data_IF_579630069809
#
_entry.id   IF_579630069809
#
_cell.length_a   1.000
_cell.length_b   1.000
_cell.length_c   1.000
_cell.angle_alpha   90.00
_cell.angle_beta   90.00
_cell.angle_gamma   90.00
#
_symmetry.space_group_name_H-M   'P 1'
#
loop_
_entity.id
_entity.type
_entity.pdbx_description
1 polymer ?
#
# COMPACT_ATOMS: atom_id res chain seq x y z
N UNK A 1 -1.59 -2.68 -4.01
CA UNK A 1 -1.28 -2.50 -2.62
C UNK A 1 0.22 -3.00 -2.39
N UNK A 2 0.29 -3.77 -2.47
CA UNK A 2 1.37 -4.63 -1.90
C UNK A 2 2.49 -4.00 -3.02
N UNK A 3 2.74 -3.71 -4.28
CA UNK A 3 4.06 -3.17 -4.79
C UNK A 3 4.26 -2.18 -4.06
N UNK A 4 3.22 -1.07 -4.16
CA UNK A 4 3.19 0.30 -3.57
C UNK A 4 4.14 0.18 -2.06
N UNK A 5 3.83 -1.06 -1.08
CA UNK A 5 4.60 -1.07 0.03
C UNK A 5 6.02 -1.49 0.05
N UNK A 6 6.66 -2.02 -0.76
CA UNK A 6 7.31 -2.78 -0.99
C UNK A 6 8.56 -1.74 -1.65
N UNK A 7 7.79 -0.47 -2.57
CA UNK A 7 8.24 0.34 -3.11
C UNK A 7 8.45 1.88 -2.60
N UNK A 8 7.68 1.63 -1.04
CA UNK A 8 8.32 2.57 0.08
C UNK A 8 9.53 1.92 0.59
N UNK A 9 9.19 0.95 0.97
CA UNK A 9 10.72 0.30 1.87
C UNK A 9 11.94 0.42 0.60
N UNK A 10 11.72 0.24 -0.34
CA UNK A 10 12.71 0.75 -1.43
C UNK A 10 13.64 2.13 -1.65
N UNK A 11 12.43 3.00 -1.70
CA UNK A 11 12.53 4.47 -1.66
C UNK A 11 13.34 4.67 -0.34
N UNK A 12 12.31 4.48 1.43
CA UNK A 12 12.96 4.54 2.28
C UNK A 12 14.58 4.19 2.14
N UNK A 13 14.98 2.86 1.95
CA UNK A 13 16.42 2.15 1.90
C UNK A 13 16.97 3.59 0.95
N UNK A 14 16.75 4.25 0.27
CA UNK A 14 17.67 5.06 -0.65
C UNK A 14 17.51 6.18 -0.33
N UNK A 15 16.52 6.54 0.22
CA UNK A 15 16.23 7.99 0.71
C UNK A 15 16.98 8.46 2.13
N UNK A 16 16.86 7.44 3.02
CA UNK A 16 17.97 6.88 4.24
C UNK A 16 18.67 6.50 4.70
N UNK A 17 18.52 4.95 4.23
CA UNK A 17 19.55 3.76 4.65
C UNK A 17 20.91 4.44 3.83
N UNK A 18 20.62 4.85 2.45
CA UNK A 18 21.77 4.57 1.78
C UNK A 18 22.62 5.85 2.23
N UNK A 19 21.84 6.90 1.48
CA UNK A 19 22.67 8.54 2.74
C UNK A 19 23.43 8.05 4.11
N UNK A 20 22.54 7.68 5.00
CA UNK A 20 23.48 7.40 6.16
C UNK A 20 24.31 6.79 6.33
N UNK A 21 24.90 5.80 5.36
CA UNK A 21 25.88 4.90 4.96
C UNK A 21 27.29 5.83 4.40
N UNK A 22 26.52 6.36 3.01
CA UNK A 22 27.66 7.40 2.64
C UNK A 22 27.93 8.64 3.25
N UNK A 23 26.87 9.03 4.20
CA UNK A 23 27.64 10.49 4.79
C UNK A 23 28.26 10.00 5.94
N UNK A 24 27.72 8.96 6.77
CA UNK A 24 28.76 8.23 8.20
C UNK A 24 30.66 7.67 7.20
N UNK A 25 30.64 7.39 6.05
CA UNK A 25 32.15 6.76 5.82
C UNK A 25 32.64 7.81 4.77
N UNK A 26 31.48 9.05 4.47
CA UNK A 26 32.41 10.19 3.69
C UNK A 26 32.31 9.92 2.19
N UNK A 27 31.38 9.00 1.72
CA UNK A 27 31.54 8.06 0.41
C UNK A 27 30.83 9.32 -0.54
N UNK A 28 31.36 9.86 -1.65
CA UNK A 28 30.97 10.51 -2.76
C UNK A 28 31.85 10.41 -4.01
N UNK A 29 31.28 10.71 -4.63
CA UNK A 29 31.27 10.92 -6.38
C UNK A 29 32.81 10.85 -6.96
N UNK A 30 33.51 11.59 -6.26
CA UNK A 30 34.78 12.25 -6.56
C UNK A 30 35.59 11.09 -5.84
N UNK A 31 35.83 10.72 -4.43
CA UNK A 31 35.93 9.72 -3.58
C UNK A 31 36.16 8.36 -3.98
N UNK A 32 34.86 7.78 -4.20
CA UNK A 32 34.43 6.44 -4.45
C UNK A 32 34.20 6.13 -5.77
N UNK A 33 34.60 6.97 -6.76
CA UNK A 33 33.73 7.06 -8.40
C UNK A 33 32.77 6.62 -8.58
N UNK A 34 32.31 5.91 -10.16
CA UNK A 34 30.78 6.51 -10.46
C UNK A 34 30.13 5.05 -10.15
N UNK A 35 30.19 4.43 -9.50
CA UNK A 35 29.21 3.10 -8.41
C UNK A 35 28.43 4.28 -7.93
N UNK A 36 28.54 5.48 -7.10
CA UNK A 36 27.45 6.29 -6.66
C UNK A 36 26.71 7.04 -7.16
N UNK A 37 27.04 7.40 -8.70
CA UNK A 37 26.18 7.75 -9.77
C UNK A 37 25.50 6.30 -10.26
N UNK A 38 25.77 5.73 -10.50
CA UNK A 38 24.61 4.17 -10.75
C UNK A 38 23.67 3.89 -9.83
N UNK A 39 23.86 4.58 -8.36
CA UNK A 39 23.26 4.39 -7.22
C UNK A 39 21.90 5.32 -7.16
N UNK A 40 22.99 6.50 -7.21
CA UNK A 40 21.29 7.38 -7.54
C UNK A 40 20.80 7.47 -8.77
N UNK A 41 21.14 6.76 -9.97
CA UNK A 41 20.13 6.33 -10.96
C UNK A 41 19.25 5.13 -10.85
N UNK A 42 19.68 4.25 -10.18
CA UNK A 42 18.80 3.24 -9.01
C UNK A 42 17.62 4.07 -8.20
N UNK A 43 18.21 4.98 -7.31
CA UNK A 43 17.41 5.69 -6.60
C UNK A 43 16.24 6.37 -7.27
N UNK A 44 16.65 6.56 -8.10
CA UNK A 44 15.53 7.67 -9.40
C UNK A 44 14.69 6.59 -10.00
N UNK A 45 15.52 5.64 -10.63
CA UNK A 45 14.03 4.64 -11.35
C UNK A 45 13.12 3.99 -10.42
N UNK A 46 13.65 3.94 -8.67
CA UNK A 46 12.42 3.04 -7.88
C UNK A 46 11.73 4.38 -7.56
N UNK A 47 12.01 5.61 -7.67
CA UNK A 47 11.10 7.10 -7.42
C UNK A 47 10.20 7.04 -8.65
N UNK A 48 10.43 6.67 -9.68
CA UNK A 48 9.61 6.73 -11.00
C UNK A 48 8.24 5.58 -10.98
N UNK A 49 9.24 4.03 -10.68
CA UNK A 49 8.20 3.10 -10.38
C UNK A 49 7.19 3.43 -9.45
N UNK A 50 7.55 3.95 -8.14
CA UNK A 50 7.02 4.57 -7.34
C UNK A 50 5.62 5.63 -7.75
N UNK A 51 6.10 6.46 -8.83
CA UNK A 51 5.24 7.43 -8.79
C UNK A 51 4.47 6.94 -9.76
N UNK A 52 4.42 5.97 -10.43
CA UNK A 52 3.92 5.07 -11.01
C UNK A 52 2.63 4.32 -10.70
N UNK A 53 3.04 3.55 -9.42
CA UNK A 53 2.56 2.50 -8.67
C UNK A 53 0.97 3.78 -7.83
N UNK A 54 1.69 4.64 -7.34
CA UNK A 54 1.17 5.51 -6.24
C UNK A 54 -0.07 5.85 -7.66
N UNK A 55 -0.22 6.54 -8.48
CA UNK A 55 -1.19 6.98 -9.51
C UNK A 55 -2.26 6.43 -9.49
N UNK A 56 -1.63 4.78 -10.34
CA UNK A 56 -2.27 3.46 -10.17
C UNK A 56 -3.68 3.03 -8.81
N UNK A 57 -2.40 2.71 -8.06
CA UNK A 57 -3.60 3.01 -6.86
C UNK A 57 -5.01 3.88 -6.52
N UNK A 58 -4.48 5.24 -6.61
CA UNK A 58 -5.40 6.49 -6.65
C UNK A 58 -6.22 6.27 -7.33
N UNK A 59 -6.10 5.70 -8.84
CA UNK A 59 -7.18 5.52 -10.08
C UNK A 59 -8.05 4.01 -9.80
N UNK A 60 -7.63 3.05 -9.00
CA UNK A 60 -7.89 2.18 -8.59
C UNK A 60 -8.95 2.44 -7.45
N UNK A 61 -8.51 3.47 -6.44
CA UNK A 61 -9.74 3.69 -5.60
C UNK A 61 -10.81 4.59 -5.94
N UNK A 62 -10.39 5.72 -7.05
CA UNK A 62 -11.19 6.30 -7.73
C UNK A 62 -12.50 5.30 -8.68
N UNK A 63 -12.38 4.35 -9.42
CA UNK A 63 -12.59 3.39 -9.94
C UNK A 63 -13.86 2.74 -9.26
N UNK A 64 -13.14 1.84 -8.14
CA UNK A 64 -14.07 1.22 -7.05
C UNK A 64 -15.16 2.13 -6.53
N UNK A 65 -15.01 3.28 -6.37
CA UNK A 65 -16.06 4.03 -6.08
C UNK A 65 -17.51 4.20 -7.16
N UNK A 66 -16.66 4.25 -8.53
CA UNK A 66 -17.88 5.09 -9.15
C UNK A 66 -18.20 4.22 -10.12
N UNK A 67 -17.60 2.95 -10.32
CA UNK A 67 -18.35 1.95 -10.64
C UNK A 67 -17.49 0.58 -10.56
N UNK A 68 -18.76 -0.14 -10.40
CA UNK A 68 -17.99 -1.97 -9.68
C UNK A 68 -17.86 -2.87 -11.24
N UNK A 69 -18.40 -2.03 -12.10
CA UNK A 69 -18.02 -2.61 -13.41
C UNK A 69 -16.79 -2.56 -14.43
N UNK A 70 -16.46 -1.09 -14.23
CA UNK A 70 -15.29 -0.77 -14.61
C UNK A 70 -14.02 -1.25 -13.66
N UNK A 71 -14.17 -1.30 -11.97
CA UNK A 71 -13.43 -2.38 -11.20
C UNK A 71 -13.01 -3.55 -11.89
N UNK A 72 -14.07 -4.38 -12.30
CA UNK A 72 -13.61 -5.35 -12.88
C UNK A 72 -13.26 -5.93 -13.74
N UNK A 73 -13.30 -4.92 -15.00
CA UNK A 73 -12.58 -4.76 -16.30
C UNK A 73 -11.34 -4.48 -16.34
N UNK A 74 -10.89 -3.50 -15.38
CA UNK A 74 -9.19 -2.90 -15.41
C UNK A 74 -8.82 -3.51 -13.95
N UNK A 75 -9.08 -3.71 -13.26
CA UNK A 75 -8.21 -4.31 -12.18
C UNK A 75 -8.93 -5.82 -11.35
N UNK A 76 -9.79 -6.58 -11.80
CA UNK A 76 -10.02 -8.09 -11.78
C UNK A 76 -8.82 -9.08 -11.92
N UNK A 77 -8.72 -9.97 -11.08
CA UNK A 77 -8.26 -11.41 -11.23
C UNK A 77 -6.48 -10.88 -11.69
N UNK A 78 -6.40 -11.73 -12.90
CA UNK A 78 -4.63 -11.79 -13.20
C UNK A 78 -4.64 -10.17 -13.95
N UNK A 79 -5.50 -9.09 -14.22
CA UNK A 79 -5.22 -7.90 -14.51
C UNK A 79 -4.76 -7.35 -14.15
N UNK A 80 -4.57 -7.52 -12.73
CA UNK A 80 -3.98 -6.46 -11.65
C UNK A 80 -2.59 -6.44 -11.78
N UNK A 81 -1.97 -7.77 -12.71
CA UNK A 81 -0.60 -8.16 -12.71
C UNK A 81 0.14 -6.98 -13.73
N UNK A 82 -0.97 -6.89 -15.00
CA UNK A 82 -0.57 -6.26 -16.21
C UNK A 82 -0.20 -4.76 -15.67
N UNK A 83 -0.76 -4.16 -14.66
CA UNK A 83 -0.36 -3.00 -14.60
C UNK A 83 1.36 -2.87 -13.99
N UNK A 84 1.69 -3.83 -13.60
CA UNK A 84 3.07 -3.63 -13.27
C UNK A 84 3.64 -3.68 -14.52
N UNK A 85 4.05 -3.88 -15.96
CA UNK A 85 4.22 -3.74 -17.03
C UNK A 85 3.99 -2.04 -17.51
N UNK A 86 2.95 -1.42 -16.98
CA UNK A 86 2.72 -0.03 -17.01
C UNK A 86 3.60 0.62 -16.15
N UNK A 87 3.83 0.17 -14.47
CA UNK A 87 4.40 1.07 -13.86
C UNK A 87 5.98 1.01 -14.12
N UNK A 88 6.51 -0.63 -15.16
CA UNK A 88 7.96 -0.67 -15.17
C UNK A 88 8.28 0.00 -16.53
N UNK A 89 7.30 -0.01 -17.14
CA UNK A 89 7.25 0.54 -18.36
C UNK A 89 7.35 2.21 -18.10
N UNK A 90 6.35 2.95 -17.52
CA UNK A 90 6.62 4.36 -17.31
C UNK A 90 8.52 4.50 -16.47
N UNK A 91 8.84 3.81 -15.41
CA UNK A 91 10.05 4.29 -14.75
C UNK A 91 11.01 4.38 -15.92
N UNK A 92 11.09 3.07 -17.07
CA UNK A 92 11.95 3.11 -18.34
C UNK A 92 11.59 3.51 -18.94
N UNK A 93 10.63 4.27 -19.19
CA UNK A 93 10.38 5.70 -20.63
C UNK A 93 11.24 6.64 -19.67
N UNK A 94 11.26 7.41 -19.05
CA UNK A 94 11.58 8.20 -17.82
C UNK A 94 13.27 8.09 -18.18
N UNK A 95 13.87 6.99 -17.35
CA UNK A 95 15.40 6.55 -17.65
C UNK A 95 15.98 6.53 -18.76
N UNK A 96 15.06 6.25 -20.24
CA UNK A 96 15.28 6.39 -21.62
C UNK A 96 15.19 8.21 -21.73
N UNK A 97 14.51 8.90 -21.26
CA UNK A 97 14.20 10.19 -22.06
C UNK A 97 14.98 10.82 -21.66
N UNK A 98 15.53 10.81 -20.47
CA UNK A 98 16.53 11.68 -20.28
C UNK A 98 18.18 11.49 -19.80
N UNK A 99 18.42 12.51 -20.85
CA UNK A 99 20.10 12.46 -21.21
C UNK A 99 21.13 12.52 -20.04
N UNK A 100 22.27 11.77 -19.97
CA UNK A 100 23.25 11.89 -19.09
C UNK A 100 22.89 12.36 -17.75
N UNK A 101 22.46 11.45 -16.96
CA UNK A 101 21.98 11.87 -15.99
C UNK A 101 22.97 11.44 -14.74
N UNK A 102 23.53 12.73 -14.51
CA UNK A 102 24.30 13.19 -12.90
C UNK A 102 23.42 13.22 -11.62
N UNK A 103 23.47 11.73 -10.74
CA UNK A 103 22.84 11.99 -9.45
C UNK A 103 23.39 11.68 -8.95
N UNK A 104 23.97 11.94 -7.91
CA UNK A 104 24.52 11.82 -6.85
C UNK A 104 23.97 12.21 -4.78
N UNK A 105 24.62 12.04 -4.37
CA UNK A 105 24.43 12.06 -3.25
C UNK A 105 25.51 12.87 -2.57
N UNK A 106 25.87 13.98 -1.70
CA UNK A 106 26.49 15.44 -1.40
C UNK A 106 26.28 15.15 0.34
N UNK A 107 27.27 14.37 1.25
CA UNK A 107 26.85 14.29 2.27
C UNK A 107 27.00 15.83 2.87
N UNK A 108 27.57 16.83 2.73
CA UNK A 108 28.43 17.99 2.66
C UNK A 108 26.64 18.85 3.08
N UNK A 109 25.70 18.72 2.19
CA UNK A 109 24.17 19.30 2.24
C UNK A 109 23.56 18.47 2.15
N UNK A 110 23.56 17.25 2.91
CA UNK A 110 22.96 15.92 3.39
C UNK A 110 21.41 15.92 2.16
N UNK A 111 22.21 15.55 0.99
CA UNK A 111 20.86 15.89 -0.32
C UNK A 111 21.30 14.75 -1.26
N UNK A 112 20.63 14.43 -2.15
CA UNK A 112 20.96 14.02 -3.21
C UNK A 112 20.67 15.14 -4.11
N UNK A 113 21.60 15.28 -5.26
CA UNK A 113 21.39 16.44 -6.40
C UNK A 113 21.34 15.63 -7.52
N UNK A 114 20.05 16.09 -8.60
CA UNK A 114 19.40 15.44 -9.23
C UNK A 114 19.85 16.40 -10.79
N UNK A 115 20.77 16.33 -11.48
CA UNK A 115 21.26 17.05 -12.35
C UNK A 115 21.84 16.16 -13.72
N UNK A 116 21.34 16.81 -14.71
CA UNK A 116 22.30 16.74 -16.06
C UNK A 116 23.56 17.01 -15.68
N UNK A 117 24.66 15.63 -16.22
CA UNK A 117 25.70 16.07 -16.58
C UNK A 117 26.35 16.95 -17.69
N UNK A 118 26.31 17.44 -18.30
CA UNK A 118 26.64 18.43 -19.38
C UNK A 118 25.70 19.36 -20.49
N UNK A 119 25.71 20.33 -20.03
CA UNK A 119 26.07 21.08 -18.62
C UNK A 119 24.95 21.12 -17.51
N UNK A 120 25.47 20.85 -16.62
CA UNK A 120 24.91 21.13 -15.39
C UNK A 120 23.86 21.54 -15.51
N UNK A 121 22.37 21.34 -15.36
CA UNK A 121 21.11 21.83 -15.61
C UNK A 121 20.15 20.89 -15.06
N UNK A 122 19.08 21.91 -14.34
CA UNK A 122 17.72 21.45 -13.68
C UNK A 122 17.65 20.20 -14.99
N UNK A 123 17.08 18.80 -14.19
CA UNK A 123 16.62 17.74 -14.61
C UNK A 123 15.16 18.01 -15.00
N UNK A 124 14.77 19.01 -16.48
CA UNK A 124 13.15 18.67 -16.62
C UNK A 124 12.44 18.15 -16.29
N UNK A 125 12.41 16.84 -17.01
CA UNK A 125 11.70 15.40 -16.75
C UNK A 125 11.53 14.85 -15.68
N UNK A 126 12.66 15.12 -14.50
CA UNK A 126 12.23 14.65 -13.05
C UNK A 126 11.71 16.14 -12.80
N UNK A 127 11.68 17.74 -13.07
CA UNK A 127 10.65 18.28 -12.25
C UNK A 127 8.90 18.18 -13.31
N UNK A 128 8.89 17.60 -14.41
CA UNK A 128 7.81 17.61 -15.11
C UNK A 128 7.47 16.23 -14.07
N UNK A 129 7.60 15.02 -13.98
CA UNK A 129 7.25 13.98 -13.59
C UNK A 129 6.77 14.01 -12.04
N UNK A 130 7.47 14.97 -11.50
CA UNK A 130 7.14 15.44 -10.20
C UNK A 130 5.74 16.22 -9.92
N UNK A 131 5.45 17.29 -11.04
CA UNK A 131 4.43 17.97 -11.19
C UNK A 131 3.41 17.41 -11.81
N UNK A 132 3.18 16.48 -12.90
CA UNK A 132 2.13 15.51 -13.61
C UNK A 132 1.94 14.75 -12.27
N UNK A 133 2.59 13.84 -11.47
CA UNK A 133 2.26 13.30 -10.38
C UNK A 133 1.20 14.03 -9.36
N UNK A 134 1.80 15.38 -9.09
CA UNK A 134 0.91 16.21 -7.84
C UNK A 134 -0.33 16.66 -8.82
N UNK A 135 -0.49 16.75 -9.91
CA UNK A 135 -1.56 17.50 -10.56
C UNK A 135 -2.50 15.72 -11.00
N UNK A 136 -1.80 14.81 -11.05
CA UNK A 136 -2.97 13.69 -11.12
C UNK A 136 -3.76 13.24 -10.19
N UNK A 137 -2.24 13.14 -9.14
CA UNK A 137 -3.02 12.62 -8.03
C UNK A 137 -4.54 13.32 -7.10
N UNK A 138 -4.18 15.01 -7.52
CA UNK A 138 -4.93 16.25 -7.11
C UNK A 138 -6.42 15.70 -7.73
N UNK A 139 -6.48 15.67 -9.25
CA UNK A 139 -7.60 15.10 -9.75
C UNK A 139 -8.15 14.04 -9.35
N UNK A 140 -7.35 13.10 -9.38
CA UNK A 140 -7.92 11.70 -9.03
C UNK A 140 -8.65 11.58 -7.57
N UNK A 141 -8.17 12.41 -6.83
CA UNK A 141 -8.64 12.44 -5.49
C UNK A 141 -9.71 13.42 -4.75
N UNK A 142 -9.34 14.32 -6.10
CA UNK A 142 -10.73 15.54 -5.78
C UNK A 142 -11.77 14.87 -6.04
N UNK A 143 -11.78 14.35 -7.42
CA UNK A 143 -12.90 13.31 -8.42
C UNK A 143 -13.68 12.43 -6.98
N UNK A 144 -12.62 11.54 -6.50
CA UNK A 144 -13.07 10.50 -5.55
C UNK A 144 -13.99 11.22 -4.16
N UNK A 145 -13.30 12.01 -4.14
CA UNK A 145 -14.27 12.91 -2.63
C UNK A 145 -15.39 13.37 -4.09
N UNK A 146 -15.55 14.17 -4.31
CA UNK A 146 -16.54 14.32 -5.47
C UNK A 146 -18.23 13.40 -5.56
N UNK A 147 -17.26 11.88 -6.18
CA UNK A 147 -18.05 10.83 -6.17
C UNK A 147 -18.80 10.28 -5.24
N UNK A 148 -17.43 9.96 -3.86
CA UNK A 148 -18.28 9.92 -2.92
C UNK A 148 -19.43 10.51 -2.02
N UNK A 149 -19.35 12.02 -2.10
CA UNK A 149 -20.27 13.16 -1.67
C UNK A 149 -21.57 12.87 -2.63
N UNK A 150 -21.73 12.48 -3.84
CA UNK A 150 -22.51 12.28 -4.65
C UNK A 150 -23.05 11.22 -4.00
N UNK A 151 -23.18 9.77 -4.12
CA UNK A 151 -23.32 8.08 -3.39
C UNK A 151 -23.96 8.91 -1.88
N UNK A 152 -22.82 9.91 -1.20
CA UNK A 152 -24.04 10.11 0.03
C UNK A 152 -24.87 11.02 0.41
N UNK A 153 -25.07 11.96 -0.78
CA UNK A 153 -26.66 12.55 -1.21
C UNK A 153 -27.52 11.75 -1.43
N UNK A 154 -27.27 10.78 -2.07
CA UNK A 154 -28.34 9.68 -2.59
C UNK A 154 -28.66 8.84 -1.92
N UNK A 155 -28.02 8.66 -0.84
CA UNK A 155 -28.50 7.78 0.03
C UNK A 155 -28.09 5.97 -0.40
N UNK A 156 -26.98 6.15 -1.58
CA UNK A 156 -26.14 5.20 -1.40
C UNK A 156 -25.61 4.46 -0.67
N UNK A 157 -25.75 3.08 -0.20
CA UNK A 157 -24.71 1.89 0.64
C UNK A 157 -23.51 1.76 0.18
N UNK A 158 -22.63 2.23 0.80
CA UNK A 158 -21.18 2.39 0.85
C UNK A 158 -20.44 1.57 1.62
N UNK A 159 -19.54 0.80 1.30
CA UNK A 159 -18.65 0.11 2.20
C UNK A 159 -18.20 0.60 3.27
N UNK A 160 -18.11 0.39 4.48
CA UNK A 160 -16.86 1.09 5.85
C UNK A 160 -15.38 1.01 5.54
N UNK A 161 -15.22 -0.05 4.83
CA UNK A 161 -14.08 -0.72 4.29
C UNK A 161 -13.47 0.12 3.21
N UNK A 162 -14.17 0.86 2.16
CA UNK A 162 -14.11 1.09 0.95
C UNK A 162 -13.61 2.70 1.63
N UNK A 163 -14.63 3.23 2.41
CA UNK A 163 -14.48 4.60 3.11
C UNK A 163 -13.02 4.94 3.82
N UNK A 164 -12.72 3.68 4.47
CA UNK A 164 -11.57 3.98 5.24
C UNK A 164 -10.32 3.80 4.91
N UNK A 165 -10.27 2.60 3.44
CA UNK A 165 -8.88 2.98 2.76
C UNK A 165 -8.70 4.19 1.80
N UNK A 166 -9.81 5.19 1.69
CA UNK A 166 -9.75 5.75 0.28
C UNK A 166 -9.55 6.76 1.29
N UNK A 167 -9.89 6.98 2.76
CA UNK A 167 -9.51 8.50 3.75
C UNK A 167 -7.80 8.35 3.98
N UNK A 168 -7.55 7.39 4.05
CA UNK A 168 -5.57 6.64 4.32
C UNK A 168 -5.13 7.02 2.90
N UNK A 169 -5.78 6.79 1.77
CA UNK A 169 -5.08 7.29 0.37
C UNK A 169 -5.07 8.49 0.48
N UNK A 170 -6.41 9.16 0.70
CA UNK A 170 -6.39 10.55 0.08
C UNK A 170 -5.22 11.60 1.16
N UNK A 171 -5.23 11.15 2.85
CA UNK A 171 -4.16 11.47 3.45
C UNK A 171 -3.12 11.00 3.43
N UNK A 172 -2.59 9.83 2.68
CA UNK A 172 -1.07 9.75 2.36
C UNK A 172 -1.04 10.88 0.81
N UNK A 173 -1.75 11.25 0.33
CA UNK A 173 -1.41 11.83 -0.92
C UNK A 173 -1.36 13.25 -0.60
N UNK A 174 -2.22 14.20 0.08
CA UNK A 174 -1.84 15.02 0.35
C UNK A 174 -0.33 14.93 1.39
N UNK A 175 0.03 14.45 2.14
CA UNK A 175 1.49 14.37 2.93
C UNK A 175 2.66 14.11 1.46
N UNK A 176 2.37 13.38 0.66
CA UNK A 176 3.15 13.35 -0.79
C UNK A 176 3.46 14.40 -1.29
N UNK A 177 1.86 15.17 -1.70
CA UNK A 177 2.08 16.69 -2.24
C UNK A 177 2.80 17.68 -1.74
N UNK A 178 2.29 17.87 -0.07
CA UNK A 178 3.27 18.76 0.83
C UNK A 178 4.48 18.48 0.55
N UNK A 179 4.88 17.04 0.68
CA UNK A 179 6.73 16.43 0.73
C UNK A 179 7.41 17.14 -0.91
N UNK A 180 6.56 16.81 -1.67
CA UNK A 180 7.25 17.05 -3.73
C UNK A 180 7.26 18.42 -3.42
N UNK A 181 6.26 19.08 -3.25
CA UNK A 181 6.52 20.80 -3.34
C UNK A 181 7.82 21.25 -2.57
N UNK A 182 8.08 20.90 -1.24
CA UNK A 182 9.20 20.93 -0.03
C UNK A 182 10.68 20.55 -1.03
N UNK A 183 10.43 19.33 -1.54
CA UNK A 183 11.75 18.77 -1.73
C UNK A 183 12.03 19.97 -3.14
N UNK A 184 10.66 20.03 -4.55
CA UNK A 184 11.39 20.83 -5.62
C UNK A 184 11.55 22.03 -5.13
N UNK A 185 10.77 22.90 -4.27
CA UNK A 185 11.03 23.86 -4.03
C UNK A 185 12.52 24.55 -3.17
N UNK A 186 12.68 23.13 -2.30
CA UNK A 186 14.22 23.27 -2.01
C UNK A 186 15.41 23.27 -2.52
N UNK A 187 15.19 22.14 -3.50
CA UNK A 187 16.08 21.63 -4.09
C UNK A 187 16.70 22.55 -5.41
N UNK A 188 15.68 23.11 -6.06
CA UNK A 188 15.76 23.97 -7.01
C UNK A 188 16.01 25.78 -6.31
N UNK A 189 15.47 26.32 -5.57
CA UNK A 189 15.32 28.08 -4.93
C UNK A 189 16.04 28.03 -3.89
N UNK A 190 16.54 26.95 -3.01
CA UNK A 190 17.11 27.05 -1.47
C UNK A 190 18.35 26.44 -1.17
N UNK A 191 19.12 25.36 -2.28
CA UNK A 191 19.43 24.46 -1.76
C UNK A 191 21.54 25.07 -1.58
N UNK A 192 21.56 26.37 -1.97
CA UNK A 192 22.65 27.00 -1.61
C UNK A 192 22.62 27.80 -0.66
N UNK A 193 21.98 28.09 0.05
CA UNK A 193 21.76 28.91 1.12
C UNK A 193 22.40 28.32 2.56
N UNK A 194 21.88 26.65 2.69
CA UNK A 194 22.44 26.38 3.85
C UNK A 194 22.47 25.01 3.82
N UNK A 195 23.55 24.43 4.88
CA UNK A 195 23.79 22.87 4.67
C UNK A 195 22.68 22.28 5.19
N UNK A 196 21.86 22.98 6.83
CA UNK A 196 20.95 22.39 7.12
C UNK A 196 19.57 22.00 5.93
N UNK A 197 19.62 22.70 5.38
CA UNK A 197 18.41 22.85 4.58
C UNK A 197 18.00 20.97 3.82
N UNK A 198 18.85 20.80 3.78
CA UNK A 198 19.08 19.61 2.64
C UNK A 198 18.73 18.49 3.40
N UNK A 199 19.28 18.52 4.91
CA UNK A 199 18.85 17.24 5.79
C UNK A 199 18.04 17.36 5.86
N UNK A 200 17.31 18.11 6.71
CA UNK A 200 15.64 18.25 6.83
C UNK A 200 14.92 18.08 5.75
N UNK A 201 15.05 18.51 4.27
CA UNK A 201 14.38 18.14 3.16
C UNK A 201 14.18 16.84 3.04
N UNK A 202 15.60 15.85 2.85
CA UNK A 202 15.89 14.70 2.83
C UNK A 202 15.59 13.59 3.85
N UNK A 203 15.20 13.94 5.15
CA UNK A 203 14.88 13.61 6.39
C UNK A 203 12.79 13.51 6.61
N UNK A 204 12.22 15.12 5.76
CA UNK A 204 10.71 14.75 5.89
C UNK A 204 10.68 13.93 4.56
N UNK A 205 11.39 13.79 3.19
CA UNK A 205 10.64 12.69 2.10
C UNK A 205 11.08 11.26 2.84
N UNK A 206 12.07 10.81 3.42
CA UNK A 206 12.21 9.93 3.81
C UNK A 206 10.95 9.35 4.90
N UNK A 207 10.62 10.31 6.21
CA UNK A 207 9.52 10.37 6.89
C UNK A 207 8.14 10.00 5.76
N UNK A 208 7.69 10.76 4.97
CA UNK A 208 6.74 10.51 3.98
C UNK A 208 6.58 9.18 3.58
N UNK A 209 7.87 7.95 3.34
CA UNK A 209 7.74 6.78 2.96
C UNK A 209 7.44 5.64 4.31
N UNK A 210 8.19 6.22 5.47
CA UNK A 210 7.85 5.89 6.63
C UNK A 210 5.89 6.16 7.38
N UNK A 211 5.62 7.03 6.74
CA UNK A 211 4.77 7.46 7.47
C UNK A 211 3.46 6.93 6.78
N UNK A 212 3.40 6.44 5.32
CA UNK A 212 2.34 5.65 5.23
C UNK A 212 2.07 3.84 5.74
N UNK A 213 3.41 3.38 6.20
CA UNK A 213 2.90 2.20 6.77
C UNK A 213 2.44 1.84 8.31
N UNK A 214 2.74 3.54 8.59
CA UNK A 214 2.27 3.47 10.38
C UNK A 214 0.99 3.94 10.03
N UNK A 215 0.48 4.79 9.03
CA UNK A 215 -1.20 5.10 8.94
C UNK A 215 -2.07 3.53 8.58
N UNK A 216 -1.89 2.86 8.29
CA UNK A 216 -1.78 1.39 7.59
C UNK A 216 -1.88 0.72 8.67
N UNK A 217 -0.85 0.57 9.96
CA UNK A 217 -1.44 -0.27 10.87
C UNK A 217 -1.79 0.46 11.89
N UNK A 218 -2.19 1.64 11.72
CA UNK A 218 -3.28 2.38 13.14
C UNK A 218 -4.51 2.92 11.92
N UNK A 219 -5.07 2.39 10.83
CA UNK A 219 -6.03 2.51 10.20
C UNK A 219 -6.64 1.01 10.05
N UNK A 220 -6.27 0.32 9.99
CA UNK A 220 -6.31 -1.07 9.41
C UNK A 220 -6.30 -2.20 10.52
N UNK A 221 -7.64 -2.84 10.88
CA UNK A 221 -7.98 -3.76 12.31
C UNK A 221 -7.61 -4.81 11.71
N UNK A 222 -7.76 -5.78 10.44
CA UNK A 222 -6.84 -6.71 9.92
C UNK A 222 -5.66 -6.55 10.39
N UNK A 223 -5.05 -5.52 9.71
CA UNK A 223 -3.02 -5.74 9.75
C UNK A 223 -3.05 -5.57 11.47
N UNK A 224 -3.49 -4.50 11.97
CA UNK A 224 -3.48 -5.36 13.52
C UNK A 224 -3.71 -6.11 14.38
N UNK A 225 -4.77 -6.66 13.97
CA UNK A 225 -5.01 -8.39 14.05
C UNK A 225 -3.79 -9.06 14.36
N UNK A 226 -3.55 -9.20 12.90
CA UNK A 226 -2.25 -10.20 12.30
C UNK A 226 -0.67 -9.27 12.84
N UNK A 227 -0.92 -8.04 13.11
CA UNK A 227 0.16 -7.55 14.12
C UNK A 227 0.46 -8.10 15.34
N UNK A 228 -0.70 -7.86 16.41
CA UNK A 228 -0.71 -8.39 17.26
C UNK A 228 -0.78 -9.96 17.79
N UNK A 229 -0.48 -10.75 16.65
CA UNK A 229 -0.85 -12.23 17.02
C UNK A 229 0.50 -12.23 16.77
N UNK A 230 1.56 -11.85 15.84
CA UNK A 230 2.61 -12.00 15.51
C UNK A 230 3.64 -11.41 16.64
N UNK A 231 3.30 -10.68 17.49
CA UNK A 231 3.90 -9.96 18.65
C UNK A 231 2.99 -10.63 19.66
N UNK A 232 2.64 -11.39 19.83
CA UNK A 232 2.24 -12.38 20.51
C UNK A 232 1.17 -11.86 21.96
N UNK A 233 0.66 -10.52 21.53
CA UNK A 233 -0.49 -10.01 22.31
C UNK A 233 -1.46 -10.63 22.02
N UNK A 234 -2.22 -10.77 21.18
CA UNK A 234 -3.47 -11.70 20.95
C UNK A 234 -3.46 -13.25 21.06
N UNK A 235 -4.30 -13.33 22.48
CA UNK A 235 -4.53 -14.56 23.09
C UNK A 235 -5.76 -15.89 21.57
N UNK A 236 -4.59 -16.94 21.59
CA UNK A 236 -5.53 -17.68 20.57
C UNK A 236 -7.43 -17.83 21.39
N UNK A 237 -7.62 -17.89 20.07
CA UNK A 237 -9.51 -18.48 20.51
C UNK A 237 -9.58 -19.50 20.53
N UNK A 238 -10.04 -19.53 21.56
CA UNK A 238 -10.41 -21.35 21.92
C UNK A 238 -11.32 -21.16 21.09
N UNK A 239 -11.28 -23.23 20.25
CA UNK A 239 -12.87 -23.03 18.82
C UNK A 239 -13.22 -23.90 19.89
N UNK A 240 -14.32 -24.01 20.67
CA UNK A 240 -15.33 -24.78 20.99
C UNK A 240 -16.48 -25.71 19.57
N UNK A 241 -15.25 -26.69 19.48
CA UNK A 241 -15.92 -27.91 18.27
C UNK A 241 -17.17 -28.36 19.06
N UNK A 242 -18.20 -28.88 18.54
CA UNK A 242 -19.48 -28.85 18.96
C UNK A 242 -19.72 -30.36 18.09
N UNK A 243 -18.88 -31.73 18.35
CA UNK A 243 -19.63 -32.61 18.13
C UNK A 243 -21.55 -32.83 18.13
N UNK A 244 -21.81 -32.88 17.16
CA UNK A 244 -23.51 -33.55 16.92
C UNK A 244 -23.55 -34.80 16.61
N UNK A 245 -23.67 -35.64 17.55
CA UNK A 245 -23.43 -37.20 17.06
C UNK A 245 -25.43 -37.36 17.22
N UNK A 246 -26.01 -38.20 15.56
CA UNK A 246 -26.85 -38.12 15.51
C UNK A 246 -27.05 -40.21 15.87
N UNK A 247 -28.22 -39.87 16.60
CA UNK A 247 -28.31 -41.10 17.09
C UNK A 247 -29.92 -41.82 17.06
N UNK A 248 -30.25 -43.27 16.59
CA UNK A 248 -31.41 -43.44 16.36
C UNK A 248 -32.72 -43.18 17.47
N UNK A 249 -32.20 -43.01 18.78
CA UNK A 249 -33.25 -42.83 19.77
C UNK A 249 -33.30 -40.65 20.01
N UNK A 250 -32.44 -40.13 18.94
CA UNK A 250 -33.02 -38.39 18.94
C UNK A 250 -31.44 -37.44 19.04
N UNK A 251 -31.39 -36.44 18.92
CA UNK A 251 -30.26 -35.55 19.05
C UNK A 251 -29.61 -35.41 20.73
N UNK A 252 -28.51 -36.18 20.61
CA UNK A 252 -27.64 -35.89 21.76
C UNK A 252 -26.49 -34.73 21.47
N UNK A 253 -26.63 -33.90 21.73
CA UNK A 253 -25.26 -32.67 21.70
C UNK A 253 -24.00 -32.90 23.14
N UNK A 254 -22.90 -33.62 22.45
CA UNK A 254 -22.18 -33.49 23.61
C UNK A 254 -21.05 -32.62 23.45
N UNK A 255 -20.93 -31.29 24.19
CA UNK A 255 -19.68 -30.57 24.49
C UNK A 255 -18.44 -30.89 24.93
N UNK A 256 -17.55 -31.37 23.92
CA UNK A 256 -16.30 -31.42 23.74
C UNK A 256 -16.01 -30.40 24.45
N UNK A 257 -15.16 -29.90 25.11
CA UNK A 257 -13.88 -28.48 25.07
C UNK A 257 -12.27 -29.50 24.32
N UNK A 258 -12.75 -29.28 22.88
CA UNK A 258 -10.85 -29.43 22.98
C UNK A 258 -10.10 -28.58 22.80
N UNK A 259 -8.69 -28.41 23.27
CA UNK A 259 -7.82 -27.51 23.64
C UNK A 259 -7.21 -26.66 22.55
N UNK A 260 -6.31 -25.63 22.46
CA UNK A 260 -5.94 -24.95 21.52
C UNK A 260 -5.91 -25.18 20.22
N UNK A 261 -6.44 -25.32 19.24
CA UNK A 261 -6.19 -25.65 17.83
C UNK A 261 -5.66 -24.31 16.86
N UNK A 262 -4.65 -24.07 16.70
CA UNK A 262 -3.97 -23.39 15.62
C UNK A 262 -5.15 -23.84 14.39
N UNK A 263 -5.75 -23.23 14.11
CA UNK A 263 -6.42 -23.26 12.75
C UNK A 263 -5.37 -22.35 11.90
N UNK A 264 -4.75 -23.37 10.92
CA UNK A 264 -3.73 -22.28 10.06
C UNK A 264 -4.86 -22.65 8.80
N UNK A 265 -5.42 -21.83 7.90
CA UNK A 265 -5.92 -21.69 6.55
C UNK A 265 -5.58 -22.75 5.83
N UNK A 266 -5.45 -23.83 5.63
CA UNK A 266 -5.45 -24.20 4.68
C UNK A 266 -6.95 -24.75 3.91
N UNK A 267 -7.09 -24.65 2.59
CA UNK A 267 -8.13 -25.00 2.10
C UNK A 267 -8.47 -26.37 2.18
N UNK A 268 -9.67 -26.31 2.41
CA UNK A 268 -10.77 -28.15 2.76
C UNK A 268 -10.81 -28.55 1.35
N UNK A 269 -11.05 -29.34 0.93
CA UNK A 269 -11.88 -29.60 -0.22
C UNK A 269 -13.39 -30.00 -0.09
N UNK A 270 -14.20 -29.67 -1.46
CA UNK A 270 -15.24 -29.34 -1.08
C UNK A 270 -16.69 -30.23 -0.67
N UNK A 271 -15.81 -31.67 0.33
CA UNK A 271 -16.76 -32.62 0.74
C UNK A 271 -16.56 -32.33 2.14
N UNK A 272 -16.31 -31.33 2.88
CA UNK A 272 -16.86 -31.14 4.16
C UNK A 272 -17.56 -29.87 4.33
N UNK A 273 -18.61 -30.16 4.64
CA UNK A 273 -20.02 -29.22 5.60
C UNK A 273 -19.54 -28.94 6.70
N UNK A 274 -19.01 -27.46 6.50
CA UNK A 274 -18.72 -26.76 7.96
C UNK A 274 -19.72 -26.41 8.27
N UNK A 275 -20.53 -26.39 9.46
CA UNK A 275 -21.27 -25.54 9.89
C UNK A 275 -21.07 -24.64 11.11
N UNK A 276 -21.01 -23.37 10.61
CA UNK A 276 -20.04 -22.64 11.18
C UNK A 276 -21.11 -21.35 11.97
N UNK A 277 -21.46 -22.54 13.58
CA UNK A 277 -22.93 -21.68 14.33
C UNK A 277 -22.20 -20.84 14.88
N UNK A 278 -22.58 -19.56 15.14
CA UNK A 278 -22.59 -17.87 15.64
C UNK A 278 -23.01 -18.40 17.13
N UNK A 279 -22.07 -18.35 18.59
CA UNK A 279 -22.33 -18.69 19.85
C UNK A 279 -23.75 -17.95 20.42
N UNK A 280 -24.44 -17.16 19.53
CA UNK A 280 -25.37 -15.92 20.10
C UNK A 280 -26.61 -15.71 19.39
N UNK A 281 -26.98 -16.87 18.99
CA UNK A 281 -28.51 -17.14 18.50
C UNK A 281 -29.15 -18.18 18.47
N UNK A 282 -29.30 -18.41 19.88
CA UNK A 282 -30.25 -20.05 20.05
C UNK A 282 -31.57 -19.47 20.06
N UNK A 283 -31.68 -19.64 18.68
CA UNK A 283 -33.70 -19.82 18.56
C UNK A 283 -33.49 -19.87 17.00
N UNK A 284 -33.24 -21.11 16.14
CA UNK A 284 -33.47 -21.88 15.08
C UNK A 284 -34.51 -22.97 15.99
N UNK A 285 -36.03 -22.57 15.50
CA UNK A 285 -36.90 -23.25 15.44
C UNK A 285 -36.29 -24.91 14.51
N UNK A 286 -37.07 -26.04 15.09
CA UNK A 286 -37.18 -27.18 14.95
C UNK A 286 -37.00 -27.41 13.67
N UNK A 287 -38.09 -26.63 13.11
CA UNK A 287 -38.55 -26.62 11.59
C UNK A 287 -37.44 -26.17 10.93
N UNK A 288 -36.65 -24.99 11.41
CA UNK A 288 -35.39 -24.42 9.84
C UNK A 288 -34.25 -25.28 9.82
N UNK A 289 -34.32 -26.33 11.25
CA UNK A 289 -33.40 -27.82 11.04
C UNK A 289 -33.65 -28.48 10.11
N UNK A 290 -35.15 -29.02 10.07
CA UNK A 290 -35.57 -30.20 9.19
C UNK A 290 -35.99 -29.66 7.89
N UNK A 291 -35.41 -28.34 6.91
CA UNK A 291 -35.57 -27.73 6.24
C UNK A 291 -34.09 -28.10 5.51
N UNK A 292 -33.22 -27.76 6.45
CA UNK A 292 -32.03 -27.92 5.92
C UNK A 292 -31.40 -29.44 5.44
N UNK A 293 -32.26 -30.67 6.09
CA UNK A 293 -31.98 -31.49 6.05
C UNK A 293 -32.93 -32.14 4.76
N UNK A 294 -33.71 -31.99 4.54
CA UNK A 294 -34.81 -32.50 3.39
C UNK A 294 -33.75 -31.89 1.83
N UNK A 295 -33.25 -30.20 2.22
CA UNK A 295 -32.91 -29.99 1.08
C UNK A 295 -31.29 -30.46 0.47
N UNK A 296 -30.55 -31.89 1.39
CA UNK A 296 -30.10 -32.34 1.07
C UNK A 296 -29.93 -34.26 0.43
N UNK A 297 -31.17 -34.32 1.01
CA UNK A 297 -31.74 -35.79 0.52
C UNK A 297 -32.19 -35.89 -1.41
N UNK A 298 -32.61 -34.80 -1.87
CA UNK A 298 -33.00 -34.42 -3.20
C UNK A 298 -31.75 -34.05 -4.54
N UNK A 299 -30.58 -34.13 -3.84
CA UNK A 299 -29.77 -34.17 -4.37
C UNK A 299 -28.31 -34.74 -4.61
#
# INVERSE_FOLDING_TARGET
MLIVCLLDVSVLIHALGVPAVMSFFGLTHCNSGEWIIRLGFTSMYMWYLYTAASVILGLNRLIEFSSPRLTGIFFSDKRTWAWLLVIFGYSTFYSILIPEPYYYYNPMSGTWIIVLRTPEKANYAYIANNLSKLVIIGILYFAMIYVLRTKLRLNEAISNVQKRLSLQCFTIAILSAAANVSYLGISYLFAHKSIYIGMVVELLWGLLHGVSGYIYFVMNRPVQKTVKKFIGIAKFRKTTVMHITVSNNGFKANKSSTGNVAIFGFYLPPSVISLRIRSNTILASETTLKKIITFNRNT
#
